data_IF_204474964676
#
_entry.id   IF_204474964676
#
_cell.length_a   1.000
_cell.length_b   1.000
_cell.length_c   1.000
_cell.angle_alpha   90.00
_cell.angle_beta   90.00
_cell.angle_gamma   90.00
#
_symmetry.space_group_name_H-M   'P 1'
#
loop_
_entity.id
_entity.type
_entity.pdbx_description
1 polymer ?
#
# COMPACT_ATOMS: atom_id res chain seq x y z
N UNK A 1 -15.64 -13.82 0.17
CA UNK A 1 -14.30 -13.84 -0.60
C UNK A 1 -15.11 -13.82 -2.16
N UNK A 2 -14.71 -12.73 -2.68
CA UNK A 2 -15.06 -12.44 -4.26
C UNK A 2 -14.34 -13.77 -5.29
N UNK A 3 -15.08 -14.30 -6.22
CA UNK A 3 -14.05 -15.23 -6.87
C UNK A 3 -14.03 -14.75 -8.00
N UNK A 4 -12.69 -14.71 -8.50
CA UNK A 4 -11.90 -14.35 -9.79
C UNK A 4 -13.03 -13.80 -10.66
N UNK A 5 -13.62 -15.14 -10.93
CA UNK A 5 -15.09 -15.34 -12.13
C UNK A 5 -15.94 -14.21 -11.95
N UNK A 6 -16.24 -13.87 -10.50
CA UNK A 6 -17.53 -12.74 -9.81
C UNK A 6 -16.61 -11.63 -10.20
N UNK A 7 -15.35 -11.31 -10.41
CA UNK A 7 -14.50 -9.71 -10.19
C UNK A 7 -14.58 -9.81 -11.82
N UNK A 8 -14.44 -10.64 -12.59
CA UNK A 8 -14.46 -10.43 -14.19
C UNK A 8 -15.66 -10.09 -14.51
N UNK A 9 -17.03 -10.54 -14.28
CA UNK A 9 -17.87 -10.54 -14.71
C UNK A 9 -18.34 -8.72 -14.48
N UNK A 10 -17.94 -8.34 -13.16
CA UNK A 10 -18.32 -6.59 -12.63
C UNK A 10 -17.33 -6.04 -13.47
N UNK A 11 -16.41 -6.40 -13.88
CA UNK A 11 -15.25 -5.38 -14.50
C UNK A 11 -16.23 -5.69 -15.91
N UNK A 12 -16.71 -6.60 -16.37
CA UNK A 12 -17.02 -6.59 -17.86
C UNK A 12 -18.18 -5.79 -18.09
N UNK A 13 -18.78 -5.96 -16.83
CA UNK A 13 -20.07 -4.62 -16.90
C UNK A 13 -19.94 -3.21 -17.10
N UNK A 14 -18.34 -3.08 -17.14
CA UNK A 14 -18.06 -1.39 -16.29
C UNK A 14 -17.31 -0.78 -17.89
N UNK A 15 -18.26 0.36 -18.46
CA UNK A 15 -17.57 0.69 -19.96
C UNK A 15 -16.25 1.01 -19.99
N UNK A 16 -15.26 1.39 -18.79
CA UNK A 16 -14.11 1.63 -18.72
C UNK A 16 -13.33 0.26 -18.79
N UNK A 17 -13.19 -0.38 -17.23
CA UNK A 17 -12.82 -1.36 -16.98
C UNK A 17 -13.01 -2.42 -17.46
N UNK A 18 -13.90 -2.73 -18.12
CA UNK A 18 -13.89 -3.80 -18.92
C UNK A 18 -12.70 -4.51 -20.34
N UNK A 19 -11.97 -3.23 -20.51
CA UNK A 19 -10.47 -3.11 -21.11
C UNK A 19 -9.56 -3.01 -20.27
N UNK A 20 -9.88 -3.51 -18.99
CA UNK A 20 -8.23 -3.80 -18.17
C UNK A 20 -7.77 -5.19 -18.10
N UNK A 21 -6.84 -5.41 -18.71
CA UNK A 21 -5.74 -6.56 -19.13
C UNK A 21 -6.18 -7.50 -17.75
N UNK A 22 -5.51 -8.42 -17.74
CA UNK A 22 -4.76 -9.72 -16.92
C UNK A 22 -3.63 -9.14 -16.35
N UNK A 23 -2.64 -8.40 -17.31
CA UNK A 23 -1.43 -8.00 -16.61
C UNK A 23 -1.61 -6.97 -15.76
N UNK A 24 -2.60 -6.14 -16.19
CA UNK A 24 -3.23 -4.70 -15.42
C UNK A 24 -3.58 -5.21 -14.06
N UNK A 25 -4.33 -6.39 -14.19
CA UNK A 25 -4.94 -6.72 -12.71
C UNK A 25 -3.42 -7.30 -12.10
N UNK A 26 -2.47 -8.01 -12.62
CA UNK A 26 -1.88 -8.79 -11.83
C UNK A 26 -0.51 -7.62 -11.04
N UNK A 27 -0.21 -6.63 -11.92
CA UNK A 27 0.34 -5.62 -11.75
C UNK A 27 -0.30 -4.76 -10.58
N UNK A 28 -1.31 -4.40 -10.53
CA UNK A 28 -2.12 -3.58 -9.63
C UNK A 28 -2.04 -4.92 -8.21
N UNK A 29 -2.16 -6.20 -7.82
CA UNK A 29 -2.52 -6.94 -7.11
C UNK A 29 -0.65 -6.63 -6.96
N UNK A 30 -0.01 -6.35 -7.29
CA UNK A 30 1.43 -6.70 -7.12
C UNK A 30 1.65 -5.52 -6.16
N UNK A 31 1.84 -4.36 -6.82
CA UNK A 31 1.75 -3.12 -5.79
C UNK A 31 0.89 -2.72 -4.61
N UNK A 32 -1.02 -3.26 -4.86
CA UNK A 32 -1.00 -2.55 -3.68
C UNK A 32 -0.17 -3.87 -2.22
N UNK A 33 -0.29 -4.71 -2.79
CA UNK A 33 0.22 -5.73 -1.35
C UNK A 33 1.28 -5.40 -0.77
N UNK A 34 2.56 -4.79 -1.43
CA UNK A 34 3.28 -3.50 -0.93
C UNK A 34 2.90 -2.43 -0.40
N UNK A 35 2.01 -2.13 -0.92
CA UNK A 35 1.43 -0.40 -0.34
C UNK A 35 0.02 -1.01 0.88
N UNK A 36 -0.08 -2.07 1.09
CA UNK A 36 -0.82 -1.96 2.01
C UNK A 36 -0.43 -0.96 3.36
N UNK A 37 0.42 -0.71 3.69
CA UNK A 37 0.65 -0.36 4.59
C UNK A 37 0.14 1.24 4.66
N UNK A 38 1.27 1.94 3.48
CA UNK A 38 0.38 3.38 3.02
C UNK A 38 -0.52 3.63 2.52
N UNK A 39 -1.29 2.43 2.30
CA UNK A 39 -2.86 2.74 2.20
C UNK A 39 -3.67 3.20 3.80
N UNK A 40 -3.06 1.94 4.54
CA UNK A 40 -4.03 2.17 6.10
C UNK A 40 -3.52 3.03 6.98
N UNK A 41 -2.48 3.71 6.45
CA UNK A 41 -1.78 4.39 7.55
C UNK A 41 -2.77 5.93 7.82
N UNK A 42 -2.88 6.49 6.90
CA UNK A 42 -3.61 7.62 6.71
C UNK A 42 -4.84 7.45 6.97
N UNK A 43 -5.50 6.08 6.90
CA UNK A 43 -6.80 5.88 7.04
C UNK A 43 -7.37 6.68 8.44
N UNK A 44 -8.55 6.54 8.74
CA UNK A 44 -9.43 6.91 10.17
C UNK A 44 -9.39 5.71 11.09
N UNK A 45 -9.26 5.91 11.84
CA UNK A 45 -8.62 4.91 12.82
C UNK A 45 -10.08 3.26 12.72
N UNK A 46 -11.08 3.44 12.57
CA UNK A 46 -11.92 2.58 12.13
C UNK A 46 -11.59 1.71 10.73
N UNK A 47 -11.07 2.56 9.91
CA UNK A 47 -10.76 2.10 8.72
C UNK A 47 -9.14 1.06 8.61
N UNK A 48 -8.75 0.83 9.55
CA UNK A 48 -7.25 0.64 9.77
C UNK A 48 -7.42 -0.84 10.48
N UNK A 49 -8.19 -1.25 10.26
CA UNK A 49 -7.53 -3.28 10.44
C UNK A 49 -7.40 -3.55 9.26
N UNK A 50 -5.97 -4.02 9.52
CA UNK A 50 -4.87 -4.86 8.56
C UNK A 50 -5.68 -5.53 7.86
N UNK A 51 -6.46 -6.70 8.32
CA UNK A 51 -7.57 -7.69 7.90
C UNK A 51 -8.46 -7.39 6.66
N UNK A 52 -8.89 -5.83 6.73
CA UNK A 52 -9.57 -5.81 5.56
C UNK A 52 -9.90 -4.62 5.04
N UNK A 53 -10.01 -4.43 3.70
CA UNK A 53 -9.39 -3.67 2.64
C UNK A 53 -10.11 -1.94 3.63
N UNK A 54 -9.89 -0.96 3.36
CA UNK A 54 -10.68 -0.11 3.40
C UNK A 54 -11.17 0.66 2.22
N UNK A 55 -12.09 1.25 2.43
CA UNK A 55 -13.55 1.95 1.96
C UNK A 55 -12.81 2.98 0.69
N UNK A 56 -11.91 3.61 1.08
CA UNK A 56 -11.30 4.57 0.34
C UNK A 56 -9.80 4.34 -0.18
N UNK A 57 -9.38 4.86 -1.17
CA UNK A 57 -8.04 4.13 -1.58
C UNK A 57 -7.55 6.08 -1.30
N UNK A 58 -6.21 6.21 -0.30
CA UNK A 58 -5.62 7.43 -0.58
C UNK A 58 -5.47 8.35 -1.79
N UNK A 59 -5.41 9.54 -2.04
CA UNK A 59 -5.31 10.51 -2.90
C UNK A 59 -3.92 10.10 -3.66
N UNK A 60 -2.82 9.70 -3.23
CA UNK A 60 -1.20 9.40 -3.45
C UNK A 60 -1.59 8.06 -4.11
N UNK A 61 -1.93 7.47 -4.10
CA UNK A 61 -2.39 6.23 -4.49
C UNK A 61 -3.00 5.86 -5.76
N UNK A 62 -4.52 6.58 -5.52
CA UNK A 62 -5.42 6.78 -6.65
C UNK A 62 -4.56 7.49 -7.94
N UNK A 63 -3.66 8.61 -7.37
CA UNK A 63 -3.02 8.99 -8.47
C UNK A 63 -2.11 7.96 -9.08
N UNK A 64 -0.83 7.47 -8.32
CA UNK A 64 0.10 6.55 -8.29
C UNK A 64 -0.56 5.29 -9.31
N UNK A 65 -1.66 4.43 -9.15
CA UNK A 65 -2.28 3.71 -9.43
C UNK A 65 -3.23 3.84 -11.02
N UNK A 66 -3.75 4.92 -10.75
CA UNK A 66 -4.32 5.30 -11.72
C UNK A 66 -3.39 5.76 -13.58
N UNK A 67 -2.61 6.26 -12.79
CA UNK A 67 -1.19 6.73 -14.01
C UNK A 67 -0.41 5.48 -14.46
N UNK A 68 -0.48 4.45 -13.65
CA UNK A 68 0.57 3.38 -14.20
C UNK A 68 -0.29 2.58 -15.00
N UNK A 69 -2.11 2.51 -14.86
CA UNK A 69 -2.63 1.28 -14.90
C UNK A 69 -3.78 1.98 -16.44
N UNK A 70 -3.01 3.14 -16.54
CA UNK A 70 -3.62 4.06 -17.48
C UNK A 70 -5.29 4.20 -17.30
N UNK A 71 -6.10 3.74 -15.95
CA UNK A 71 -7.26 4.51 -15.09
C UNK A 71 -7.81 5.78 -14.95
N UNK A 72 -8.68 6.47 -16.03
CA UNK A 72 -8.83 7.63 -15.20
C UNK A 72 -9.36 8.16 -14.11
N UNK A 73 -9.39 8.84 -13.23
CA UNK A 73 -9.38 9.54 -11.75
C UNK A 73 -10.75 9.38 -11.45
N UNK A 74 -11.87 9.23 -12.47
CA UNK A 74 -13.19 9.33 -12.07
C UNK A 74 -13.64 8.19 -12.11
N UNK A 75 -12.83 6.95 -12.84
CA UNK A 75 -12.90 5.77 -12.56
C UNK A 75 -12.41 4.89 -11.33
N UNK A 76 -11.40 5.83 -10.86
CA UNK A 76 -10.69 5.12 -9.57
C UNK A 76 -11.66 4.22 -8.42
N UNK A 77 -12.50 5.13 -8.25
CA UNK A 77 -13.27 4.27 -7.06
C UNK A 77 -14.14 3.49 -7.52
N UNK A 78 -14.47 2.88 -8.37
CA UNK A 78 -14.81 2.23 -8.87
C UNK A 78 -14.25 0.93 -8.74
N UNK A 79 -13.12 1.41 -9.51
CA UNK A 79 -12.17 0.09 -10.12
C UNK A 79 -11.54 -0.46 -8.14
N UNK A 80 -11.31 0.50 -7.44
CA UNK A 80 -11.19 -0.01 -5.82
C UNK A 80 -12.24 -0.64 -5.39
N UNK A 81 -13.24 0.04 -5.54
CA UNK A 81 -14.54 -1.39 -5.26
C UNK A 81 -14.48 -2.68 -5.52
N UNK A 82 -14.05 -2.64 -6.87
CA UNK A 82 -14.37 -3.97 -7.68
C UNK A 82 -12.99 -4.63 -7.05
N UNK A 83 -11.96 -4.44 -7.21
CA UNK A 83 -10.70 -5.24 -7.56
C UNK A 83 -10.22 -5.43 -5.64
N UNK A 84 -10.66 -4.51 -5.03
CA UNK A 84 -9.71 -4.11 -2.96
C UNK A 84 -9.38 -5.23 -2.46
N UNK A 85 -10.73 -6.14 -2.18
CA UNK A 85 -10.93 -6.72 -1.39
C UNK A 85 -10.14 -8.27 -2.02
N UNK A 86 -10.10 -8.31 -2.86
CA UNK A 86 -9.36 -9.59 -3.80
C UNK A 86 -7.70 -9.44 -3.75
N UNK A 87 -6.98 -7.77 -4.22
CA UNK A 87 -5.79 -7.60 -3.80
C UNK A 87 -5.58 -7.66 -2.25
N UNK A 88 -6.36 -7.36 -1.50
CA UNK A 88 -6.22 -7.54 0.15
C UNK A 88 -6.16 -8.74 0.44
N UNK A 89 -6.24 -9.82 0.21
CA UNK A 89 -6.67 -11.14 0.15
C UNK A 89 -5.01 -11.62 -0.63
N UNK A 90 -4.74 -11.30 -1.23
CA UNK A 90 -3.33 -11.74 -1.58
C UNK A 90 -2.25 -11.76 -0.72
N UNK A 91 -1.20 -12.87 -1.10
CA UNK A 91 -0.38 -12.68 -0.36
C UNK A 91 1.22 -11.82 -1.48
N UNK A 92 1.73 -11.54 -0.65
CA UNK A 92 2.51 -10.56 -1.06
C UNK A 92 3.97 -11.20 -1.84
N UNK A 93 3.89 -10.56 -3.21
CA UNK A 93 4.96 -11.49 -3.59
C UNK A 93 5.51 -10.67 -4.49
N UNK A 94 7.12 -10.89 -5.02
CA UNK A 94 8.15 -10.04 -5.02
C UNK A 94 8.11 -8.98 -6.46
N UNK A 95 8.08 -8.04 -6.24
CA UNK A 95 7.80 -6.90 -7.43
C UNK A 95 8.78 -6.98 -8.57
N UNK A 96 8.60 -7.10 -9.65
CA UNK A 96 9.18 -7.37 -11.31
C UNK A 96 10.11 -5.67 -10.99
N UNK A 97 10.64 -6.05 -12.23
CA UNK A 97 11.59 -5.01 -12.45
C UNK A 97 10.59 -3.36 -12.75
N UNK A 98 9.67 -3.95 -13.78
CA UNK A 98 9.13 -2.92 -14.57
C UNK A 98 7.89 -2.23 -12.95
N UNK A 99 7.93 -3.37 -12.21
CA UNK A 99 6.87 -2.52 -10.99
C UNK A 99 7.96 -1.51 -10.34
N UNK A 100 9.16 -1.46 -10.30
CA UNK A 100 10.16 -0.85 -9.78
C UNK A 100 10.29 0.52 -10.85
N UNK A 101 10.09 0.67 -12.13
CA UNK A 101 10.05 1.50 -13.41
C UNK A 101 8.56 2.50 -13.13
N UNK A 102 7.32 1.76 -12.58
CA UNK A 102 5.94 2.51 -12.24
C UNK A 102 6.69 3.37 -11.41
N UNK A 103 6.97 2.75 -10.10
CA UNK A 103 7.40 3.76 -8.61
C UNK A 103 8.14 5.04 -9.10
N UNK A 104 9.11 4.71 -10.15
CA UNK A 104 9.89 5.66 -9.74
C UNK A 104 9.30 6.67 -11.26
N UNK A 105 8.18 6.17 -12.39
CA UNK A 105 7.42 7.37 -13.03
C UNK A 105 6.74 8.20 -12.71
N UNK A 106 5.43 7.07 -11.73
CA UNK A 106 4.35 7.82 -10.94
C UNK A 106 4.60 7.87 -9.40
N UNK A 107 5.20 6.86 -8.95
CA UNK A 107 4.93 6.79 -7.58
C UNK A 107 5.52 7.77 -7.14
N UNK A 108 7.18 8.11 -7.16
CA UNK A 108 7.66 9.18 -6.30
C UNK A 108 7.67 10.15 -6.32
N UNK A 109 6.64 11.00 -7.23
CA UNK A 109 6.01 12.54 -7.05
C UNK A 109 4.91 12.24 -6.42
N UNK A 110 4.37 11.17 -5.91
CA UNK A 110 3.51 10.88 -4.66
C UNK A 110 4.20 10.69 -3.53
N UNK A 111 5.09 10.81 -3.12
CA UNK A 111 5.81 10.29 -2.11
C UNK A 111 5.71 8.59 -2.33
N UNK A 112 5.52 8.27 -2.68
CA UNK A 112 5.23 6.56 -2.65
C UNK A 112 7.03 6.02 -3.24
N UNK A 113 7.21 4.65 -2.72
CA UNK A 113 8.34 4.35 -2.60
C UNK A 113 8.39 2.70 -3.30
N UNK A 114 8.91 2.05 -3.94
CA UNK A 114 8.62 0.44 -3.65
C UNK A 114 8.69 -0.18 -2.29
N UNK A 115 9.65 0.54 -1.89
CA UNK A 115 10.38 0.04 -0.32
C UNK A 115 10.02 0.89 1.02
N UNK A 116 9.06 0.61 1.86
CA UNK A 116 8.89 1.44 2.87
C UNK A 116 9.27 0.70 4.26
N UNK A 117 10.23 0.88 5.04
CA UNK A 117 10.46 0.19 6.37
C UNK A 117 9.69 1.02 7.34
N UNK A 118 8.81 0.03 7.88
CA UNK A 118 7.36 0.42 8.82
C UNK A 118 8.17 -0.42 10.26
N UNK A 119 7.81 0.18 11.16
CA UNK A 119 7.83 -0.54 12.45
C UNK A 119 6.80 -2.56 12.51
N UNK A 120 7.87 -3.62 13.14
CA UNK A 120 6.75 -4.55 13.35
C UNK A 120 5.75 -4.35 13.00
N UNK A 121 5.01 -4.06 14.61
CA UNK A 121 3.62 -4.02 14.86
C UNK A 121 3.01 -2.19 14.63
N UNK A 122 1.83 -1.95 14.53
CA UNK A 122 0.90 -0.94 14.04
C UNK A 122 0.61 -0.31 15.73
N UNK A 123 0.39 -1.05 16.53
CA UNK A 123 0.49 -0.85 18.04
C UNK A 123 1.47 -0.36 19.15
N UNK A 124 1.52 0.02 20.21
CA UNK A 124 2.70 0.43 20.88
C UNK A 124 3.39 -1.12 21.49
N UNK A 125 4.41 -0.93 21.40
CA UNK A 125 5.07 -2.70 21.31
C UNK A 125 5.42 -2.87 23.28
N UNK A 126 4.73 -1.49 23.88
CA UNK A 126 5.10 -1.33 25.61
C UNK A 126 3.62 -2.16 25.99
N UNK A 127 4.27 -3.22 26.50
CA UNK A 127 2.64 -3.94 27.38
C UNK A 127 2.60 -3.44 28.31
N UNK A 128 2.97 -2.60 29.04
CA UNK A 128 2.07 -2.01 30.00
C UNK A 128 1.45 0.06 29.34
N UNK A 129 1.34 -0.43 28.00
CA UNK A 129 0.54 0.34 26.90
C UNK A 129 -0.63 0.73 27.12
N UNK A 130 -1.68 1.35 27.62
CA UNK A 130 -2.86 0.93 27.62
C UNK A 130 -3.76 1.38 26.25
N UNK A 131 -2.70 1.65 25.16
CA UNK A 131 -3.13 2.80 24.29
C UNK A 131 -3.34 1.08 23.23
N UNK A 132 -4.81 0.72 23.08
CA UNK A 132 -4.76 -0.67 21.89
C UNK A 132 -5.64 -0.19 20.66
N UNK A 133 -4.81 0.78 19.90
CA UNK A 133 -5.25 1.46 18.73
C UNK A 133 -4.25 1.80 17.97
N UNK A 134 -4.18 1.97 16.60
CA UNK A 134 -3.23 1.87 15.63
C UNK A 134 -2.49 3.20 15.84
N UNK A 135 -1.23 3.18 16.03
CA UNK A 135 -0.65 4.59 15.76
C UNK A 135 -0.59 5.23 14.72
N UNK A 136 -1.49 6.38 14.38
CA UNK A 136 -1.83 7.00 13.65
C UNK A 136 0.03 7.94 13.47
N UNK A 137 -0.06 8.60 14.32
CA UNK A 137 1.23 9.57 14.07
C UNK A 137 2.35 9.10 13.79
N UNK A 138 2.56 9.53 12.51
CA UNK A 138 3.93 9.81 12.13
C UNK A 138 5.08 10.02 11.31
N UNK A 139 6.22 9.83 11.78
CA UNK A 139 7.48 10.46 11.05
C UNK A 139 8.16 9.81 10.10
N UNK A 140 7.99 10.22 8.75
CA UNK A 140 8.68 9.60 7.75
C UNK A 140 10.44 10.26 7.31
N UNK A 141 11.37 9.18 7.19
CA UNK A 141 12.89 9.64 6.85
C UNK A 141 13.22 9.47 5.65
N UNK A 142 13.58 9.98 4.59
CA UNK A 142 14.28 9.34 3.55
C UNK A 142 15.45 8.51 4.07
N UNK A 143 15.51 7.13 3.37
CA UNK A 143 15.97 5.94 3.45
C UNK A 143 16.57 5.67 1.74
N UNK A 144 17.69 4.84 1.68
CA UNK A 144 18.10 3.64 0.78
C UNK A 144 18.60 2.67 1.04
N UNK A 145 17.57 1.41 0.72
CA UNK A 145 17.67 0.44 0.27
C UNK A 145 18.93 -0.47 -0.64
N UNK A 146 19.49 -1.20 -0.24
CA UNK A 146 20.28 -2.33 -1.28
C UNK A 146 19.55 -3.41 -1.61
N UNK A 147 19.45 -3.63 -2.64
CA UNK A 147 18.25 -4.52 -3.06
C UNK A 147 19.09 -5.90 -3.65
N UNK A 148 19.32 -6.62 -3.48
CA UNK A 148 20.50 -7.85 -4.76
C UNK A 148 20.08 -7.65 -5.74
N UNK A 149 18.54 -7.87 -6.23
CA UNK A 149 18.23 -7.63 -7.60
C UNK A 149 18.22 -6.68 -8.35
N UNK A 150 17.12 -5.33 -7.41
CA UNK A 150 17.12 -4.13 -8.08
C UNK A 150 17.92 -3.28 -8.12
N UNK A 151 19.25 -3.35 -7.39
CA UNK A 151 19.86 -2.22 -7.22
C UNK A 151 19.60 -1.49 -6.17
N UNK A 152 20.46 -0.47 -6.09
CA UNK A 152 19.34 0.91 -5.18
C UNK A 152 18.42 1.15 -5.84
N UNK A 153 17.79 1.28 -3.98
CA UNK A 153 16.33 1.80 -4.09
C UNK A 153 16.08 2.91 -3.18
N UNK A 154 15.20 4.07 -3.51
CA UNK A 154 14.95 4.76 -2.58
C UNK A 154 13.64 3.93 -1.71
N UNK A 155 13.67 4.67 -0.15
CA UNK A 155 12.67 3.92 0.56
C UNK A 155 12.25 5.06 1.55
N UNK A 156 11.22 5.01 2.08
CA UNK A 156 10.88 5.69 3.73
C UNK A 156 11.02 4.22 4.31
N UNK A 157 11.79 5.28 5.66
CA UNK A 157 11.85 5.05 6.94
C UNK A 157 11.35 5.61 8.11
N UNK A 158 9.83 4.91 8.11
CA UNK A 158 8.71 5.27 8.93
C UNK A 158 8.70 4.97 10.39
N UNK A 159 8.55 6.01 11.22
CA UNK A 159 8.66 5.61 12.78
C UNK A 159 7.11 6.12 13.08
N UNK A 160 6.31 5.44 14.11
CA UNK A 160 5.28 5.81 14.61
C UNK A 160 5.28 6.37 16.08
N UNK A 161 4.28 7.36 16.24
CA UNK A 161 4.19 8.33 17.56
C UNK A 161 3.13 7.09 18.78
N UNK A 162 3.16 6.68 19.86
CA UNK A 162 2.13 6.86 20.77
C UNK A 162 2.53 7.83 22.05
N UNK A 163 1.17 8.30 21.98
CA UNK A 163 0.82 9.59 22.93
C UNK A 163 0.95 8.93 24.61
N UNK A 164 0.21 8.34 24.55
CA UNK A 164 0.31 7.38 26.36
C UNK A 164 2.04 7.45 27.07
N UNK A 165 3.10 7.48 26.17
CA UNK A 165 4.25 7.59 26.57
C UNK A 165 5.04 8.17 25.92
N UNK A 166 4.74 8.83 24.76
CA UNK A 166 5.67 9.85 24.12
C UNK A 166 6.98 9.65 23.88
N UNK A 167 6.45 8.50 22.89
CA UNK A 167 8.08 7.46 22.27
C UNK A 167 7.64 7.46 21.06
N UNK A 168 9.06 7.11 20.31
CA UNK A 168 8.93 7.12 18.84
C UNK A 168 9.62 6.12 18.78
N UNK A 169 8.83 5.08 18.21
CA UNK A 169 9.16 3.54 17.37
C UNK A 169 9.73 3.49 16.23
N UNK A 170 10.87 2.73 16.22
CA UNK A 170 11.81 3.32 14.50
C UNK A 170 12.02 1.48 14.65
N UNK A 171 12.09 0.75 13.26
CA UNK A 171 12.79 -0.14 13.26
C UNK A 171 14.12 -0.07 13.23
N UNK A 172 15.06 -0.93 13.73
CA UNK A 172 16.35 -0.97 13.81
C UNK A 172 17.06 -2.07 12.82
N UNK A 173 17.38 -1.73 11.35
CA UNK A 173 17.92 -2.59 10.47
C UNK A 173 18.65 -3.65 11.35
N UNK A 174 18.47 -4.93 11.33
CA UNK A 174 19.75 -5.77 11.85
C UNK A 174 20.89 -5.67 10.96
N UNK A 175 22.08 -4.91 11.35
CA UNK A 175 23.22 -5.02 10.87
C UNK A 175 23.57 -6.41 10.16
N UNK A 176 24.13 -6.40 9.11
CA UNK A 176 24.44 -7.47 8.48
C UNK A 176 25.35 -8.87 9.12
#
# INVERSE_FOLDING_TARGET
MATVVGLLAQLQVHPVLRYLTLDGITTFVRLITHLKRDIIQPQPVDESNPTTAPTVLPEPLTLFIGNALGIPADTMDDFWSILKDYAWEMPTVPLMQDDYDLFKQWGWRCGLTAVSIYPPDDGCPNLSCDNQIPLKKEYRKKAVVYTRSAGVQPAWNTSLYCPSKYHLYNNKPKAP
#
